data_IF_768316392974
#
_entry.id   IF_768316392974
#
_cell.length_a   1.000
_cell.length_b   1.000
_cell.length_c   1.000
_cell.angle_alpha   90.00
_cell.angle_beta   90.00
_cell.angle_gamma   90.00
#
_symmetry.space_group_name_H-M   'P 1'
#
loop_
_entity.id
_entity.type
_entity.pdbx_description
1 polymer ?
#
# COMPACT_ATOMS: atom_id res chain seq x y z
N UNK A 1 -4.61 -12.03 16.83
CA UNK A 1 -3.71 -12.79 16.15
C UNK A 1 -2.84 -12.06 15.40
N UNK A 2 -1.94 -10.80 15.61
CA UNK A 2 -0.78 -10.59 14.72
C UNK A 2 0.34 -10.83 14.75
N UNK A 3 0.38 -11.48 13.99
CA UNK A 3 1.80 -12.74 14.00
C UNK A 3 2.57 -11.78 12.39
N UNK A 4 3.15 -10.52 12.52
CA UNK A 4 3.93 -10.03 11.30
C UNK A 4 5.17 -10.74 12.21
N UNK A 5 6.17 -11.71 11.89
CA UNK A 5 7.01 -12.12 12.47
C UNK A 5 7.77 -10.70 11.90
N UNK A 6 9.10 -10.94 12.32
CA UNK A 6 10.15 -9.86 11.87
C UNK A 6 10.86 -11.08 11.33
N UNK A 7 11.56 -11.28 10.00
CA UNK A 7 12.56 -12.21 9.89
C UNK A 7 13.53 -12.44 10.78
N UNK A 8 14.15 -13.22 11.26
CA UNK A 8 15.67 -13.92 12.18
C UNK A 8 16.51 -13.81 11.42
N UNK A 9 17.67 -12.95 11.94
CA UNK A 9 19.02 -13.23 11.25
C UNK A 9 19.51 -14.08 9.95
N UNK A 10 19.22 -15.23 10.08
CA UNK A 10 19.08 -16.32 9.16
C UNK A 10 18.44 -16.21 7.91
N UNK A 11 17.17 -16.03 8.64
CA UNK A 11 15.97 -16.17 7.34
C UNK A 11 16.31 -14.67 6.59
N UNK A 12 16.55 -13.77 7.06
CA UNK A 12 17.34 -12.66 6.26
C UNK A 12 18.67 -12.89 5.69
N UNK A 13 19.37 -13.37 5.97
CA UNK A 13 20.95 -14.22 5.28
C UNK A 13 19.95 -15.22 4.44
N UNK A 14 19.37 -16.04 4.24
CA UNK A 14 18.81 -17.29 3.11
C UNK A 14 18.13 -16.22 2.28
N UNK A 15 17.35 -14.86 2.84
CA UNK A 15 16.63 -14.35 1.80
C UNK A 15 17.48 -13.84 0.87
N UNK A 16 18.44 -13.01 1.15
CA UNK A 16 19.37 -12.43 0.25
C UNK A 16 20.16 -13.38 -0.57
N UNK A 17 20.98 -14.47 -0.15
CA UNK A 17 21.45 -15.53 -0.92
C UNK A 17 20.76 -16.30 -1.92
N UNK A 18 19.02 -16.64 -1.73
CA UNK A 18 18.42 -16.63 -2.66
C UNK A 18 17.90 -15.77 -3.90
N UNK A 19 17.52 -14.85 -2.81
CA UNK A 19 17.06 -14.23 -4.21
C UNK A 19 17.70 -12.38 -4.85
N UNK A 20 19.00 -12.66 -4.36
CA UNK A 20 20.24 -11.95 -4.76
C UNK A 20 19.61 -10.59 -4.53
N UNK A 21 19.15 -10.33 -3.42
CA UNK A 21 18.77 -9.33 -3.04
C UNK A 21 19.62 -8.35 -1.56
N UNK A 22 19.33 -7.07 -1.01
CA UNK A 22 19.34 -6.92 -0.30
C UNK A 22 18.12 -6.65 0.89
N UNK A 23 17.97 -7.04 2.05
CA UNK A 23 17.27 -6.97 2.98
C UNK A 23 16.94 -5.83 3.89
N UNK A 24 16.65 -5.18 3.64
CA UNK A 24 16.08 -3.94 4.80
C UNK A 24 15.03 -4.34 6.03
N UNK A 25 15.06 -3.84 7.08
CA UNK A 25 14.53 -3.74 8.24
C UNK A 25 13.90 -2.36 8.14
N UNK A 26 12.50 -2.01 8.77
CA UNK A 26 12.16 -0.80 8.72
C UNK A 26 12.20 -0.69 10.40
N UNK A 27 13.11 0.44 11.34
CA UNK A 27 12.75 0.58 12.27
C UNK A 27 11.56 1.38 13.24
N UNK A 28 10.87 0.65 13.29
CA UNK A 28 9.45 0.72 13.50
C UNK A 28 9.51 1.32 15.17
N UNK A 29 10.25 1.32 15.83
CA UNK A 29 10.57 2.39 17.08
C UNK A 29 10.77 3.10 16.73
N UNK A 30 10.75 4.06 15.42
CA UNK A 30 11.33 5.52 15.22
C UNK A 30 10.12 6.13 14.60
N UNK A 31 8.71 5.41 14.25
CA UNK A 31 7.73 6.00 13.97
C UNK A 31 6.58 6.22 15.25
N UNK A 32 5.31 6.62 15.01
CA UNK A 32 4.27 6.79 15.83
C UNK A 32 3.78 5.18 15.29
N UNK A 33 2.95 5.61 16.64
CA UNK A 33 2.41 3.80 17.46
C UNK A 33 0.96 3.59 16.18
N UNK A 34 0.76 4.24 15.26
CA UNK A 34 0.04 4.06 14.04
C UNK A 34 0.65 3.55 12.90
N UNK A 35 1.85 4.07 12.67
CA UNK A 35 2.60 3.82 11.39
C UNK A 35 3.39 1.99 11.87
N UNK A 36 3.18 1.82 12.92
CA UNK A 36 3.82 0.82 13.71
C UNK A 36 2.79 -0.51 13.84
N UNK A 37 1.89 -0.46 13.60
CA UNK A 37 0.85 -1.13 14.13
C UNK A 37 0.72 -1.50 12.54
N UNK A 38 0.75 -2.81 12.64
CA UNK A 38 0.24 -3.28 11.06
C UNK A 38 -0.71 -3.49 10.36
N UNK A 39 -1.85 -3.39 11.46
CA UNK A 39 -3.39 -2.98 11.10
C UNK A 39 -3.85 -1.74 10.78
N UNK A 40 -3.17 -0.82 10.98
CA UNK A 40 -3.26 0.13 10.05
C UNK A 40 -2.45 0.40 8.32
N UNK A 41 -1.64 -0.19 8.23
CA UNK A 41 -1.23 -0.57 6.67
C UNK A 41 0.00 0.68 6.77
N UNK A 42 -0.37 1.58 7.78
CA UNK A 42 0.30 2.80 7.28
C UNK A 42 2.31 3.13 7.10
N UNK A 43 2.75 1.65 7.25
CA UNK A 43 3.81 1.65 7.04
C UNK A 43 4.01 1.27 5.86
N UNK A 44 3.37 0.80 4.74
CA UNK A 44 3.33 -0.17 3.28
C UNK A 44 3.98 1.46 2.55
N UNK A 45 3.36 2.86 2.41
CA UNK A 45 3.31 3.97 1.62
C UNK A 45 5.15 4.56 2.09
N UNK A 46 5.58 4.53 3.36
CA UNK A 46 6.75 4.64 3.65
C UNK A 46 7.66 3.95 2.80
N UNK A 47 7.84 2.34 2.80
CA UNK A 47 8.86 1.92 2.64
C UNK A 47 8.50 1.87 0.89
N UNK A 48 7.43 2.32 0.25
CA UNK A 48 7.25 2.36 -1.48
C UNK A 48 8.04 3.44 -1.50
N UNK A 49 7.72 4.36 -0.89
CA UNK A 49 8.73 6.00 -1.35
C UNK A 49 10.29 5.98 -0.57
N UNK A 50 11.04 5.42 0.52
CA UNK A 50 12.35 5.05 0.77
C UNK A 50 12.66 4.35 -0.46
N UNK A 51 12.24 3.38 -1.15
CA UNK A 51 12.25 2.16 -2.38
C UNK A 51 12.45 3.05 -3.45
N UNK A 52 11.55 4.72 -3.52
CA UNK A 52 11.94 5.26 -4.84
C UNK A 52 13.28 6.27 -4.78
N UNK A 53 13.70 6.11 -4.16
CA UNK A 53 14.73 7.07 -3.74
C UNK A 53 15.86 6.33 -4.44
N UNK A 54 16.09 4.75 -4.40
CA UNK A 54 17.19 4.30 -4.90
C UNK A 54 16.49 3.06 -6.24
N UNK A 55 15.61 3.26 -6.21
CA UNK A 55 15.07 2.41 -7.52
C UNK A 55 15.53 3.26 -8.77
N UNK A 56 15.56 2.47 -9.64
CA UNK A 56 16.35 3.15 -11.27
C UNK A 56 15.81 2.67 -12.57
N UNK A 57 14.09 2.13 -12.45
CA UNK A 57 13.61 1.61 -13.29
C UNK A 57 12.73 1.39 -12.68
N UNK A 58 12.18 0.58 -11.85
CA UNK A 58 10.58 0.16 -11.49
C UNK A 58 10.50 0.61 -10.07
N UNK A 59 9.43 0.53 -9.30
CA UNK A 59 9.39 -0.31 -7.97
C UNK A 59 8.39 -1.27 -8.27
N UNK A 60 8.13 -2.54 -7.44
CA UNK A 60 7.22 -3.25 -7.51
C UNK A 60 7.15 -3.60 -5.49
N UNK A 61 5.67 -3.34 -5.30
CA UNK A 61 5.60 -3.88 -3.68
C UNK A 61 4.53 -4.68 -4.26
N UNK A 62 4.50 -5.87 -3.38
CA UNK A 62 3.90 -6.85 -3.12
C UNK A 62 3.60 -7.45 -1.60
N UNK A 63 2.85 -8.32 -1.04
CA UNK A 63 2.67 -8.86 -0.09
C UNK A 63 3.33 -10.10 -0.10
N UNK A 64 3.60 -10.53 1.11
CA UNK A 64 4.50 -11.71 1.13
C UNK A 64 3.77 -12.84 0.34
N UNK A 65 2.01 -13.27 0.85
CA UNK A 65 1.53 -13.98 -0.35
C UNK A 65 1.39 -13.83 -1.42
N UNK A 66 1.89 -12.64 -2.18
CA UNK A 66 1.64 -12.73 -3.65
C UNK A 66 2.59 -13.94 -4.64
N UNK A 67 1.99 -14.74 -5.49
CA UNK A 67 3.04 -15.68 -6.63
C UNK A 67 2.22 -15.30 -7.90
N UNK A 68 3.66 -15.09 -8.45
CA UNK A 68 3.17 -14.92 -9.97
C UNK A 68 3.57 -16.02 -10.64
N UNK A 69 2.63 -15.92 -12.15
CA UNK A 69 3.34 -16.68 -13.13
C UNK A 69 4.29 -15.96 -13.82
N UNK A 70 5.35 -16.82 -14.68
CA UNK A 70 6.25 -15.61 -15.06
C UNK A 70 5.94 -14.75 -15.88
N UNK A 71 4.90 -15.29 -17.22
CA UNK A 71 4.93 -14.63 -18.33
C UNK A 71 3.80 -13.26 -17.68
N UNK A 72 3.45 -13.46 -16.54
CA UNK A 72 2.10 -11.96 -16.11
C UNK A 72 3.05 -11.48 -15.55
N UNK A 73 3.92 -11.56 -15.11
CA UNK A 73 4.95 -11.04 -14.25
C UNK A 73 5.45 -9.88 -14.89
N UNK A 74 6.62 -10.27 -16.17
CA UNK A 74 6.77 -9.56 -17.16
C UNK A 74 6.37 -8.41 -17.87
N UNK A 75 5.39 -9.31 -18.11
CA UNK A 75 4.04 -8.27 -18.91
C UNK A 75 3.97 -6.93 -17.82
N UNK A 76 3.48 -7.17 -16.43
CA UNK A 76 3.05 -6.46 -15.80
C UNK A 76 4.19 -4.98 -15.52
N UNK A 77 5.61 -5.79 -15.39
CA UNK A 77 6.72 -4.83 -15.78
C UNK A 77 6.55 -3.70 -16.93
N UNK A 78 6.38 -4.54 -18.36
CA UNK A 78 6.70 -4.15 -19.22
C UNK A 78 5.32 -2.60 -19.28
N UNK A 79 4.60 -3.26 -18.75
CA UNK A 79 3.23 -1.88 -18.57
C UNK A 79 3.25 -1.18 -17.97
N UNK A 80 3.92 -1.19 -16.44
CA UNK A 80 4.52 -0.30 -15.39
C UNK A 80 5.08 0.58 -16.35
N UNK A 81 6.10 0.23 -16.84
CA UNK A 81 7.51 0.93 -17.78
C UNK A 81 6.74 1.98 -18.63
N UNK A 82 5.96 1.42 -19.51
CA UNK A 82 5.07 1.89 -20.67
C UNK A 82 4.25 3.25 -19.69
N UNK A 83 3.18 2.62 -19.20
CA UNK A 83 1.93 3.43 -18.86
C UNK A 83 2.15 4.39 -17.70
N UNK A 84 3.72 4.33 -16.56
CA UNK A 84 4.05 4.88 -15.48
C UNK A 84 3.56 4.24 -14.25
N UNK A 85 2.47 3.57 -14.49
CA UNK A 85 1.76 2.65 -13.46
C UNK A 85 1.23 1.42 -13.66
N UNK A 86 1.11 0.46 -12.86
CA UNK A 86 0.31 -0.85 -13.13
C UNK A 86 -0.36 -1.42 -11.58
N UNK A 87 -1.75 -0.60 -11.62
CA UNK A 87 -2.07 -1.10 -10.57
C UNK A 87 -3.36 -2.60 -10.50
N UNK A 88 -3.48 -3.46 -9.78
CA UNK A 88 -4.35 -4.28 -9.47
C UNK A 88 -6.02 -4.39 -9.15
N UNK A 89 -6.99 -4.47 -9.91
CA UNK A 89 -8.46 -4.11 -9.74
C UNK A 89 -9.08 -6.17 -9.69
N UNK A 90 -9.42 -6.04 -8.53
CA UNK A 90 -10.31 -7.15 -8.45
C UNK A 90 -11.13 -7.35 -9.06
N UNK A 91 -11.84 -8.43 -9.85
CA UNK A 91 -13.39 -8.46 -10.79
C UNK A 91 -14.92 -7.42 -9.73
N UNK A 92 -14.92 -8.20 -8.75
CA UNK A 92 -15.82 -8.07 -7.55
C UNK A 92 -15.40 -6.51 -7.21
N UNK A 93 -13.55 -6.02 -7.13
CA UNK A 93 -13.68 -4.91 -6.25
C UNK A 93 -14.98 -3.76 -5.71
N UNK A 94 -14.88 -3.29 -4.49
CA UNK A 94 -16.15 -2.34 -4.02
C UNK A 94 -15.92 -1.43 -4.82
N UNK A 95 -16.18 0.03 -4.49
CA UNK A 95 -16.08 1.52 -4.90
C UNK A 95 -15.41 1.87 -4.13
N UNK A 96 -14.11 2.87 -4.33
CA UNK A 96 -12.94 3.40 -3.15
C UNK A 96 -14.20 3.79 -1.84
N UNK A 97 -15.18 4.47 -1.83
CA UNK A 97 -16.07 5.13 -0.53
C UNK A 97 -16.49 3.80 0.38
N UNK A 98 -16.75 3.19 -0.24
CA UNK A 98 -17.14 1.64 0.52
C UNK A 98 -16.43 0.92 1.52
N UNK A 99 -15.21 0.86 1.02
CA UNK A 99 -14.45 0.70 2.03
C UNK A 99 -13.35 1.60 2.50
N UNK A 100 -13.03 2.86 2.75
CA UNK A 100 -12.78 3.90 3.49
C UNK A 100 -13.60 4.49 4.06
N UNK A 101 -12.88 4.82 4.93
CA UNK A 101 -13.46 5.67 6.34
C UNK A 101 -14.15 6.98 5.90
N UNK A 102 -15.21 7.52 6.48
CA UNK A 102 -15.34 8.92 6.51
C UNK A 102 -14.71 9.85 6.74
N UNK A 103 -14.47 9.13 8.01
CA UNK A 103 -12.91 10.40 8.53
C UNK A 103 -11.77 10.51 7.82
N UNK A 104 -10.98 9.95 7.40
CA UNK A 104 -10.53 9.68 6.09
C UNK A 104 -10.58 10.67 4.75
N UNK A 105 -12.18 10.77 4.54
CA UNK A 105 -12.63 12.17 3.15
C UNK A 105 -12.45 13.00 4.20
N UNK A 106 -12.91 13.35 5.16
CA UNK A 106 -13.13 14.50 6.07
C UNK A 106 -11.90 15.20 6.40
N UNK A 107 -10.55 14.10 6.85
CA UNK A 107 -9.13 15.09 6.98
C UNK A 107 -9.00 15.45 5.90
N UNK A 108 -9.28 14.70 4.12
CA UNK A 108 -8.42 15.42 3.28
C UNK A 108 -9.00 16.62 2.33
N UNK A 109 -10.76 16.90 3.32
CA UNK A 109 -10.85 17.51 2.38
C UNK A 109 -11.92 17.68 1.45
N UNK A 110 -12.44 16.02 1.25
CA UNK A 110 -12.57 15.88 0.20
C UNK A 110 -14.37 15.17 -0.14
N UNK A 111 -14.76 15.09 -1.26
CA UNK A 111 -16.44 14.18 -1.32
C UNK A 111 -16.27 13.03 -1.76
N UNK A 112 -16.69 11.97 -0.54
CA UNK A 112 -16.76 10.69 -1.17
C UNK A 112 -17.55 9.92 -2.38
N UNK A 113 -18.36 11.42 -2.51
CA UNK A 113 -18.73 11.26 -3.78
C UNK A 113 -18.38 11.36 -5.00
N UNK A 114 -17.18 11.79 -5.10
CA UNK A 114 -16.40 12.14 -6.34
C UNK A 114 -15.45 10.97 -6.70
N UNK A 115 -15.44 9.61 -5.52
CA UNK A 115 -15.25 8.37 -5.84
C UNK A 115 -16.07 7.49 -6.32
N UNK A 116 -17.29 7.98 -5.87
CA UNK A 116 -18.04 6.48 -6.61
C UNK A 116 -17.60 5.79 -7.90
N UNK A 117 -17.27 6.48 -8.73
CA UNK A 117 -17.04 6.01 -10.17
C UNK A 117 -15.95 4.88 -10.23
N UNK A 118 -15.13 5.30 -8.95
CA UNK A 118 -13.74 4.33 -9.10
C UNK A 118 -13.72 3.24 -8.42
N UNK A 119 -13.27 1.76 -8.74
CA UNK A 119 -13.41 0.83 -7.93
C UNK A 119 -12.20 0.87 -6.91
N UNK A 120 -12.20 -0.01 -5.98
CA UNK A 120 -10.90 -0.18 -5.29
C UNK A 120 -9.79 -0.82 -5.74
N UNK A 121 -9.13 -0.22 -5.84
CA UNK A 121 -7.58 -1.06 -6.57
C UNK A 121 -7.02 -1.98 -4.99
N UNK A 122 -6.58 -3.03 -5.41
CA UNK A 122 -5.89 -3.84 -4.41
C UNK A 122 -4.32 -3.58 -3.89
N UNK A 123 -4.84 -3.57 -2.68
CA UNK A 123 -3.32 -2.95 -1.56
C UNK A 123 -2.32 -4.11 -1.54
N UNK A 124 -2.09 -4.97 -2.42
CA UNK A 124 -1.00 -6.39 -2.26
C UNK A 124 -0.20 -6.06 -2.85
N UNK A 125 -0.42 -5.67 -3.75
CA UNK A 125 1.13 -5.50 -5.72
C UNK A 125 0.38 -4.25 -6.06
N UNK A 126 1.57 -3.54 -6.31
CA UNK A 126 1.42 -2.54 -7.27
C UNK A 126 2.35 -2.33 -7.66
N UNK A 127 2.99 -1.35 -8.83
CA UNK A 127 4.32 -1.50 -10.01
C UNK A 127 4.23 -0.28 -10.24
N UNK A 128 5.19 0.71 -10.41
CA UNK A 128 5.03 1.99 -10.31
C UNK A 128 6.91 2.11 -11.15
N UNK A 129 6.56 2.97 -12.22
CA UNK A 129 8.26 3.54 -12.85
C UNK A 129 8.67 4.35 -11.85
N UNK A 130 9.67 4.62 -11.75
CA UNK A 130 10.48 5.08 -11.05
C UNK A 130 11.04 6.50 -11.41
N UNK A 131 10.10 7.04 -11.64
CA UNK A 131 10.48 8.69 -12.11
C UNK A 131 9.41 9.34 -11.01
N UNK A 132 9.87 11.06 -11.17
CA UNK A 132 9.72 12.36 -10.56
C UNK A 132 8.26 12.49 -10.47
N UNK A 133 7.33 11.95 -11.70
CA UNK A 133 6.06 12.16 -11.80
C UNK A 133 5.32 11.28 -10.77
N UNK A 134 5.45 9.52 -10.16
CA UNK A 134 5.19 9.43 -9.78
C UNK A 134 5.61 9.28 -8.03
N UNK A 135 6.71 10.12 -8.23
CA UNK A 135 7.36 10.31 -6.52
C UNK A 135 6.33 11.56 -6.50
N UNK A 136 6.14 12.36 -6.57
CA UNK A 136 5.09 13.64 -6.47
C UNK A 136 3.78 13.51 -6.29
N UNK A 137 3.37 12.84 -7.23
CA UNK A 137 1.49 12.52 -7.25
C UNK A 137 1.18 11.29 -7.10
N UNK A 138 2.07 10.37 -6.86
CA UNK A 138 1.83 9.15 -5.86
C UNK A 138 1.92 9.10 -4.40
N UNK A 139 4.15 9.21 -4.85
CA UNK A 139 4.46 8.60 -3.45
C UNK A 139 4.30 9.36 -2.02
N UNK A 140 4.42 10.85 -2.41
CA UNK A 140 4.63 12.07 -1.37
C UNK A 140 3.03 12.46 -0.83
N UNK A 141 2.23 12.24 -1.59
CA UNK A 141 0.99 12.36 -1.02
C UNK A 141 0.40 11.22 -0.22
N UNK A 142 0.61 9.76 -0.82
CA UNK A 142 0.74 8.62 -0.06
C UNK A 142 1.23 8.63 1.19
N UNK A 143 2.39 8.62 1.39
CA UNK A 143 3.55 8.72 2.41
C UNK A 143 3.01 9.80 3.51
N UNK A 144 2.67 11.04 3.14
CA UNK A 144 1.65 12.46 3.73
C UNK A 144 0.75 11.84 4.69
N UNK A 145 -0.09 11.38 3.93
CA UNK A 145 -1.28 10.63 4.95
C UNK A 145 -1.02 9.39 5.49
N UNK A 146 -0.27 8.57 5.17
CA UNK A 146 0.72 7.75 5.94
C UNK A 146 1.30 7.85 7.73
N UNK A 147 1.81 9.37 7.45
CA UNK A 147 2.31 9.93 9.02
C UNK A 147 1.13 10.05 9.51
N UNK A 148 0.05 10.49 9.06
CA UNK A 148 -0.96 11.44 9.65
C UNK A 148 -1.87 10.39 9.99
N UNK A 149 -2.53 10.17 11.33
CA UNK A 149 -3.52 8.67 11.55
C UNK A 149 -4.47 9.41 11.34
N UNK A 150 -5.29 10.49 10.87
CA UNK A 150 -6.54 10.94 10.97
C UNK A 150 -6.71 10.83 9.68
N UNK A 151 -5.95 10.32 8.74
CA UNK A 151 -5.63 10.40 7.61
C UNK A 151 -6.10 8.82 7.07
N UNK A 152 -5.16 8.02 7.72
CA UNK A 152 -4.42 6.45 7.14
C UNK A 152 -5.15 6.07 8.44
N UNK A 153 -5.31 5.76 9.00
CA UNK A 153 -6.01 5.17 10.46
C UNK A 153 -6.83 6.11 11.72
N UNK A 154 -7.90 6.64 11.15
CA UNK A 154 -8.60 7.55 12.04
C UNK A 154 -9.30 6.64 13.12
N UNK A 155 -9.41 5.60 12.85
CA UNK A 155 -10.11 4.86 14.10
C UNK A 155 -9.01 3.44 14.42
N UNK A 156 -9.01 3.24 15.38
CA UNK A 156 -8.65 1.98 16.15
C UNK A 156 -9.14 0.57 15.26
N UNK A 157 -7.66 -0.02 14.38
CA UNK A 157 -8.38 -1.01 13.44
C UNK A 157 -8.95 -2.30 13.80
N UNK A 158 -8.51 -2.79 15.41
CA UNK A 158 -9.81 -3.47 15.73
C UNK A 158 -11.06 -3.11 15.39
N UNK A 159 -11.57 -2.53 15.62
CA UNK A 159 -13.43 -1.97 15.02
C UNK A 159 -13.49 -2.06 13.41
N UNK A 160 -12.44 -1.45 12.98
CA UNK A 160 -12.74 -1.79 11.32
C UNK A 160 -11.94 -2.06 10.30
N UNK A 161 -11.51 -3.40 10.81
CA UNK A 161 -10.57 -4.14 9.57
C UNK A 161 -11.75 -5.20 9.23
N UNK A 162 -12.82 -5.60 9.67
CA UNK A 162 -13.70 -6.42 8.94
C UNK A 162 -14.65 -5.44 8.68
N UNK A 163 -15.05 -5.85 7.24
CA UNK A 163 -16.01 -5.21 6.15
C UNK A 163 -17.22 -5.71 6.50
N UNK A 164 -18.23 -4.90 7.17
CA UNK A 164 -19.33 -5.27 7.58
C UNK A 164 -20.55 -5.35 6.44
N UNK A 165 -21.39 -5.24 6.82
CA UNK A 165 -22.64 -5.18 5.94
C UNK A 165 -22.99 -3.39 6.05
N UNK A 166 -23.22 -3.24 4.37
CA UNK A 166 -23.36 -1.73 4.07
C UNK A 166 -23.09 -1.41 2.79
N UNK A 167 -23.11 0.02 2.65
CA UNK A 167 -23.06 0.86 1.13
C UNK A 167 -21.46 1.51 0.89
N UNK A 168 -21.62 2.35 2.35
CA UNK A 168 -20.31 3.46 2.09
C UNK A 168 -19.89 2.81 3.58
N UNK A 169 -18.49 3.39 3.31
CA UNK A 169 -17.60 3.62 4.96
C UNK A 169 -17.34 2.57 5.74
N UNK A 170 -17.62 0.84 5.04
CA UNK A 170 -17.35 -0.05 5.99
C UNK A 170 -16.38 -0.45 6.84
N UNK A 171 -14.74 -0.15 6.20
CA UNK A 171 -14.16 -0.53 7.03
C UNK A 171 -12.88 -0.05 6.55
N UNK A 172 -11.64 -0.46 6.94
CA UNK A 172 -10.31 0.40 6.69
C UNK A 172 -9.61 0.10 5.88
N UNK A 173 -9.88 0.48 4.67
CA UNK A 173 -8.86 0.28 3.44
C UNK A 173 -8.77 1.54 2.23
N UNK A 174 -7.59 2.41 3.05
CA UNK A 174 -7.07 3.18 1.85
C UNK A 174 -6.62 3.03 0.56
N UNK A 175 -6.86 3.85 -0.48
CA UNK A 175 -6.53 3.61 -1.86
C UNK A 175 -6.26 4.60 -1.99
N UNK A 176 -4.89 5.25 -2.61
CA UNK A 176 -4.35 6.80 -2.85
C UNK A 176 -5.05 6.81 -4.23
N UNK A 177 -5.34 7.89 -4.36
CA UNK A 177 -5.61 8.83 -5.76
C UNK A 177 -4.22 8.31 -7.22
#
# INVERSE_FOLDING_TARGET
MNIVRLLSTREGAQTEKNCRCKVIILPKADYAPHVSDNTCYSWKPIIVKAASQHAKKVIVWQDSSVRWFRESFLASLDRAYEAGHQVLRHFKSHRIPANTLKETFDYIHDDACGYLPYPEIQGNVHIHRADDFNRRVVFEPWTRCALEKQCMCPRPPSTVIGCGSGTLHRCHRLVPR
#
